data_IF_521434141329
#
_entry.id   IF_521434141329
#
_cell.length_a   1.000
_cell.length_b   1.000
_cell.length_c   1.000
_cell.angle_alpha   90.00
_cell.angle_beta   90.00
_cell.angle_gamma   90.00
#
_symmetry.space_group_name_H-M   'P 1'
#
loop_
_entity.id
_entity.type
_entity.pdbx_description
1 polymer ?
#
# COMPACT_ATOMS: atom_id res chain seq x y z
N UNK A 1 -11.89 -50.89 26.15
CA UNK A 1 -11.95 -49.59 26.00
C UNK A 1 -10.85 -49.22 24.91
N UNK A 2 -12.36 -48.34 24.01
CA UNK A 2 -11.98 -48.21 22.87
C UNK A 2 -11.82 -46.33 22.37
N UNK A 3 -10.36 -46.08 22.22
CA UNK A 3 -10.27 -44.68 22.21
C UNK A 3 -11.05 -44.04 20.90
N UNK A 4 -12.03 -43.14 21.22
CA UNK A 4 -12.74 -42.03 19.87
C UNK A 4 -11.81 -41.16 19.72
N UNK A 5 -11.10 -41.51 18.68
CA UNK A 5 -10.36 -40.86 17.83
C UNK A 5 -11.37 -39.85 16.82
N UNK A 6 -11.32 -38.20 17.22
CA UNK A 6 -12.07 -37.46 17.08
C UNK A 6 -11.27 -37.35 15.27
N UNK A 7 -12.00 -37.85 14.28
CA UNK A 7 -12.04 -37.62 12.49
C UNK A 7 -11.74 -36.63 12.20
N UNK A 8 -11.46 -35.78 12.55
CA UNK A 8 -11.57 -34.13 11.83
C UNK A 8 -12.37 -33.95 10.21
N UNK A 9 -13.11 -33.79 9.96
CA UNK A 9 -13.30 -34.27 8.83
C UNK A 9 -13.21 -32.49 7.59
N UNK A 10 -12.53 -32.94 6.75
CA UNK A 10 -12.51 -31.83 6.14
C UNK A 10 -13.89 -31.30 5.34
N UNK A 11 -14.17 -30.00 6.21
CA UNK A 11 -15.11 -29.09 5.96
C UNK A 11 -15.24 -28.35 7.25
N UNK A 12 -14.89 -28.87 8.22
CA UNK A 12 -15.23 -27.72 9.22
C UNK A 12 -14.09 -26.85 9.86
N UNK A 13 -13.19 -26.35 9.03
CA UNK A 13 -13.04 -25.06 8.45
C UNK A 13 -13.95 -23.83 8.99
N UNK A 14 -14.73 -23.33 9.79
CA UNK A 14 -15.58 -22.36 10.21
C UNK A 14 -15.50 -21.42 9.03
N UNK A 15 -16.32 -21.08 8.35
CA UNK A 15 -16.10 -19.90 7.47
C UNK A 15 -16.10 -19.20 8.68
N UNK A 16 -15.01 -18.01 9.25
CA UNK A 16 -15.00 -17.24 10.01
C UNK A 16 -16.07 -15.68 9.61
N UNK A 17 -17.05 -16.01 10.49
CA UNK A 17 -18.33 -14.92 10.23
C UNK A 17 -17.88 -13.21 10.30
N UNK A 18 -16.35 -13.16 10.07
CA UNK A 18 -15.34 -12.09 10.16
C UNK A 18 -15.26 -11.33 8.50
N UNK A 19 -15.42 -12.24 7.73
CA UNK A 19 -14.88 -12.40 6.53
C UNK A 19 -16.06 -11.27 5.08
N UNK A 20 -17.21 -10.94 6.01
CA UNK A 20 -17.94 -9.99 5.26
C UNK A 20 -17.80 -8.88 5.10
N UNK A 21 -16.74 -9.00 4.13
CA UNK A 21 -16.13 -7.72 3.54
C UNK A 21 -15.62 -7.95 2.28
N UNK A 22 -16.24 -7.36 1.34
CA UNK A 22 -16.27 -7.03 0.09
C UNK A 22 -14.93 -6.03 -0.47
N UNK A 23 -13.82 -5.54 0.18
CA UNK A 23 -12.43 -5.31 -0.74
C UNK A 23 -11.78 -4.95 0.82
N UNK A 24 -10.83 -5.34 0.91
CA UNK A 24 -9.53 -5.36 1.60
C UNK A 24 -8.37 -4.06 0.89
N UNK A 25 -7.96 -3.12 1.81
CA UNK A 25 -6.46 -2.20 1.50
C UNK A 25 -5.44 -2.64 2.07
N UNK A 26 -4.06 -2.71 1.15
CA UNK A 26 -2.86 -2.79 1.92
C UNK A 26 -2.50 -1.47 1.11
N UNK A 27 -1.28 -0.51 2.11
CA UNK A 27 -0.53 0.18 1.65
C UNK A 27 0.89 -0.48 1.39
N UNK A 28 1.10 -0.29 0.00
CA UNK A 28 2.76 -0.33 0.12
C UNK A 28 3.23 1.00 0.15
N UNK A 29 4.12 1.49 0.82
CA UNK A 29 5.22 2.61 1.27
C UNK A 29 6.47 2.19 0.84
N UNK A 30 7.16 3.39 0.31
CA UNK A 30 8.29 3.61 -0.43
C UNK A 30 9.26 3.97 0.60
N UNK A 31 10.38 3.03 0.96
CA UNK A 31 11.19 3.36 2.06
C UNK A 31 12.92 3.28 1.62
N UNK A 32 13.07 3.45 0.22
CA UNK A 32 13.88 3.22 -0.58
C UNK A 32 15.11 4.50 -0.31
N UNK A 33 16.12 4.61 -0.05
CA UNK A 33 16.91 5.59 -0.13
C UNK A 33 17.22 6.99 -0.70
N UNK A 34 16.59 7.26 -1.59
CA UNK A 34 15.90 8.22 -2.60
C UNK A 34 14.32 9.23 -1.42
N UNK A 35 13.77 8.54 -0.85
CA UNK A 35 13.04 9.29 -0.13
C UNK A 35 13.13 9.70 1.43
N UNK A 36 14.55 9.97 0.97
CA UNK A 36 16.12 10.42 2.34
C UNK A 36 15.63 11.94 1.77
N UNK A 37 15.90 12.02 0.84
CA UNK A 37 16.17 13.45 -0.30
C UNK A 37 14.85 14.78 0.79
N UNK A 38 15.71 15.89 0.51
CA UNK A 38 14.32 17.02 0.81
C UNK A 38 13.84 17.34 -0.06
N UNK A 39 12.90 17.99 -0.06
CA UNK A 39 11.88 18.74 -0.80
C UNK A 39 11.39 20.28 0.03
N UNK A 40 12.17 21.24 -0.20
CA UNK A 40 12.02 22.83 0.20
C UNK A 40 12.47 22.48 1.90
N UNK A 41 13.47 21.61 2.55
CA UNK A 41 14.28 21.38 3.38
C UNK A 41 13.54 20.24 4.11
N UNK A 42 12.60 19.72 4.26
CA UNK A 42 11.34 18.40 4.38
C UNK A 42 11.68 17.26 3.58
N UNK A 43 12.12 16.18 4.48
CA UNK A 43 12.64 14.58 3.88
C UNK A 43 11.15 14.01 3.25
N UNK A 44 11.15 13.58 1.87
CA UNK A 44 9.66 12.84 1.46
C UNK A 44 9.41 11.89 2.06
N UNK A 45 10.10 11.47 3.16
CA UNK A 45 9.77 10.38 4.11
C UNK A 45 8.83 11.00 5.54
N UNK A 46 9.32 12.09 5.52
CA UNK A 46 8.97 13.24 6.86
C UNK A 46 7.56 13.22 6.41
N UNK A 47 7.25 13.85 4.81
CA UNK A 47 6.05 14.17 4.52
C UNK A 47 5.26 12.81 4.16
N UNK A 48 5.42 11.75 3.50
CA UNK A 48 4.69 10.76 3.81
C UNK A 48 4.59 10.08 5.36
N UNK A 49 5.08 10.11 6.04
CA UNK A 49 5.01 9.96 7.57
C UNK A 49 3.79 10.89 8.07
N UNK A 50 3.95 12.20 8.08
CA UNK A 50 2.88 13.06 8.46
C UNK A 50 1.62 12.84 7.75
N UNK A 51 1.90 12.90 6.28
CA UNK A 51 0.14 12.42 5.14
C UNK A 51 0.10 11.05 6.08
N UNK A 52 0.46 9.52 6.19
CA UNK A 52 -0.17 9.09 6.98
C UNK A 52 -0.95 9.31 8.05
N UNK A 53 0.18 10.08 9.20
CA UNK A 53 -0.38 10.30 10.61
C UNK A 53 -1.77 11.35 10.07
N UNK A 54 -2.09 12.27 8.94
CA UNK A 54 -3.56 12.92 8.96
C UNK A 54 -4.86 11.95 8.28
N UNK A 55 -4.19 10.95 7.78
CA UNK A 55 -4.92 10.16 6.81
C UNK A 55 -5.37 8.91 7.21
N UNK A 56 -4.90 8.26 8.43
CA UNK A 56 -5.16 7.18 9.21
C UNK A 56 -6.11 7.23 9.99
N UNK A 57 -6.21 8.53 10.96
CA UNK A 57 -7.65 8.33 11.85
C UNK A 57 -8.95 8.63 11.49
N UNK A 58 -8.83 8.63 9.68
CA UNK A 58 -10.28 8.82 9.13
C UNK A 58 -10.48 7.53 8.03
N UNK A 59 -9.86 6.33 8.07
CA UNK A 59 -9.55 5.27 7.68
C UNK A 59 -11.06 4.70 8.66
N UNK A 60 -12.33 4.34 8.09
CA UNK A 60 -13.61 3.55 8.84
C UNK A 60 -12.71 2.54 9.41
N UNK A 61 -12.90 2.36 10.73
CA UNK A 61 -12.76 0.95 11.68
C UNK A 61 -13.39 -0.36 10.94
N UNK A 62 -13.96 -0.58 10.75
CA UNK A 62 -14.42 -1.73 9.75
C UNK A 62 -13.85 -1.90 8.40
N UNK A 63 -12.82 -1.06 8.06
CA UNK A 63 -11.74 -1.17 6.41
C UNK A 63 -10.79 -1.84 6.92
N UNK A 64 -10.64 -3.42 6.12
CA UNK A 64 -9.63 -4.06 6.71
C UNK A 64 -8.29 -3.35 6.13
N UNK A 65 -7.32 -3.00 6.57
CA UNK A 65 -5.90 -2.06 5.95
C UNK A 65 -4.64 -3.11 6.96
N UNK A 66 -3.86 -3.18 5.71
CA UNK A 66 -2.76 -3.51 6.46
C UNK A 66 -1.53 -2.51 5.27
N UNK A 67 -0.37 -2.52 5.72
CA UNK A 67 1.04 -2.04 5.47
C UNK A 67 1.72 -2.69 4.94
N UNK A 68 2.45 -2.81 3.44
CA UNK A 68 3.85 -3.27 3.70
C UNK A 68 4.47 -2.12 3.43
N UNK A 69 6.37 -2.54 3.44
CA UNK A 69 7.51 -1.76 2.76
C UNK A 69 8.01 -2.16 1.97
N UNK A 70 8.77 -1.29 1.69
CA UNK A 70 10.04 -1.62 1.23
C UNK A 70 11.32 -0.66 0.83
N UNK A 71 12.72 -1.08 0.82
CA UNK A 71 13.73 -0.19 0.80
C UNK A 71 14.10 0.27 2.20
N UNK A 72 13.48 -0.57 3.00
CA UNK A 72 13.90 -0.31 4.68
C UNK A 72 15.02 -0.90 5.30
N UNK A 73 15.32 -1.77 4.11
CA UNK A 73 16.63 -2.45 4.85
C UNK A 73 17.46 -2.47 3.95
N UNK A 74 18.89 -2.37 4.53
CA UNK A 74 19.90 -2.73 3.42
C UNK A 74 19.69 -4.27 2.65
N UNK A 75 20.57 -4.99 1.51
CA UNK A 75 20.81 -6.18 1.68
C UNK A 75 22.26 -6.28 1.59
N UNK A 76 23.12 -7.20 2.18
CA UNK A 76 24.34 -8.01 1.36
C UNK A 76 24.79 -7.43 0.27
N UNK A 77 24.16 -7.78 -0.76
CA UNK A 77 23.85 -8.15 -2.51
C UNK A 77 23.14 -7.15 -2.69
N UNK A 78 22.91 -6.67 -4.44
CA UNK A 78 22.06 -6.11 -4.75
C UNK A 78 20.77 -6.62 -5.00
N UNK A 79 20.73 -8.29 -5.39
CA UNK A 79 19.69 -9.27 -5.60
C UNK A 79 18.80 -9.40 -3.46
N UNK A 80 19.81 -9.46 -2.81
CA UNK A 80 18.97 -9.01 -1.16
C UNK A 80 18.35 -7.93 -0.98
N UNK A 81 19.07 -6.49 -1.61
CA UNK A 81 18.51 -5.16 -1.30
C UNK A 81 17.06 -5.18 -2.35
N UNK A 82 17.16 -5.89 -3.43
CA UNK A 82 15.97 -5.85 -4.14
C UNK A 82 15.05 -7.01 -3.63
N UNK A 83 15.24 -7.91 -2.74
CA UNK A 83 14.16 -8.31 -1.69
C UNK A 83 13.74 -7.76 -0.44
N UNK A 84 14.26 -7.09 -0.50
CA UNK A 84 13.99 -5.81 1.15
C UNK A 84 12.54 -5.54 1.17
N UNK A 85 11.54 -6.26 0.95
CA UNK A 85 10.30 -5.75 0.85
C UNK A 85 9.17 -6.52 2.07
N UNK A 86 8.85 -5.81 2.82
CA UNK A 86 8.41 -6.62 4.52
C UNK A 86 6.83 -6.20 4.32
N UNK A 87 5.71 -7.35 5.11
CA UNK A 87 4.34 -6.95 5.75
C UNK A 87 5.19 -6.79 6.84
N UNK A 88 4.58 -4.92 7.27
CA UNK A 88 4.75 -4.55 9.09
C UNK A 88 3.62 -4.91 9.56
N UNK A 89 2.28 -5.01 9.10
CA UNK A 89 1.01 -4.94 9.50
C UNK A 89 0.34 -5.71 8.73
N UNK A 90 -0.22 -7.09 9.43
CA UNK A 90 -1.05 -7.37 8.60
C UNK A 90 -2.28 -7.05 8.03
N UNK A 91 -2.74 -7.30 7.05
CA UNK A 91 -4.31 -6.69 6.80
C UNK A 91 -5.37 -6.88 7.79
N UNK A 92 -5.82 -6.47 8.73
CA UNK A 92 -6.97 -6.41 9.91
C UNK A 92 -7.94 -5.40 10.20
N UNK A 93 -8.78 -5.14 10.63
CA UNK A 93 -9.87 -4.36 11.02
C UNK A 93 -9.18 -2.99 11.84
N UNK A 94 -9.67 -2.48 12.03
CA UNK A 94 -8.81 -1.25 13.24
C UNK A 94 -7.39 -1.26 13.27
N UNK A 95 -6.24 -1.79 12.45
CA UNK A 95 -5.29 -1.53 11.86
C UNK A 95 -4.45 -0.06 11.95
N UNK A 96 -4.84 0.99 11.87
CA UNK A 96 -4.26 2.15 11.72
C UNK A 96 -3.47 2.28 12.56
N UNK A 97 -3.48 2.37 14.04
CA UNK A 97 -2.63 2.78 15.00
C UNK A 97 -1.49 1.57 15.01
N UNK A 98 -1.46 0.20 14.47
CA UNK A 98 -0.61 -0.46 14.42
C UNK A 98 0.28 0.00 12.85
N UNK A 99 -0.35 0.45 11.88
CA UNK A 99 0.10 1.12 11.15
C UNK A 99 1.58 2.48 11.61
N UNK A 100 0.50 3.09 12.10
CA UNK A 100 1.39 4.32 12.43
C UNK A 100 2.79 3.99 13.75
N UNK A 101 2.57 2.99 14.55
CA UNK A 101 3.52 2.69 15.46
C UNK A 101 4.67 1.88 14.37
N UNK A 102 4.05 1.38 13.62
CA UNK A 102 5.47 0.62 12.62
C UNK A 102 6.14 1.62 12.11
N UNK A 103 5.54 2.34 11.55
CA UNK A 103 5.89 3.96 10.19
C UNK A 103 6.77 4.90 11.27
N UNK A 104 6.81 4.63 12.36
CA UNK A 104 7.85 5.12 13.38
C UNK A 104 9.14 4.96 13.78
N UNK A 105 8.69 3.72 13.42
CA UNK A 105 10.34 2.85 13.93
C UNK A 105 10.76 2.58 12.38
N UNK A 106 10.55 2.82 11.26
CA UNK A 106 10.97 2.17 9.99
C UNK A 106 11.31 3.69 9.32
N UNK A 107 12.81 3.40 8.51
CA UNK A 107 13.84 4.25 7.98
C UNK A 107 14.07 3.47 6.53
N UNK A 108 13.96 4.66 5.98
CA UNK A 108 14.83 4.55 4.41
C UNK A 108 15.92 3.97 4.76
N UNK A 109 16.91 3.00 3.60
CA UNK A 109 17.81 2.48 3.33
C UNK A 109 18.37 1.96 2.44
N UNK A 110 17.35 1.67 1.53
CA UNK A 110 17.48 0.65 0.41
C UNK A 110 17.07 1.12 -0.79
N UNK A 111 16.64 -0.35 -1.82
CA UNK A 111 16.51 -0.28 -3.31
C UNK A 111 14.77 -0.09 -3.50
N UNK A 112 14.32 -0.05 -4.21
CA UNK A 112 13.18 0.36 -5.12
C UNK A 112 12.20 -0.94 -5.78
N UNK A 113 12.06 -2.27 -5.05
CA UNK A 113 11.78 -2.95 -5.26
C UNK A 113 10.12 -3.67 -5.76
N UNK A 114 9.82 -2.41 -6.60
CA UNK A 114 7.96 -2.09 -6.79
C UNK A 114 7.30 -3.47 -7.12
N UNK A 115 8.01 -4.35 -8.34
CA UNK A 115 7.51 -5.22 -8.84
C UNK A 115 7.49 -6.55 -8.00
N UNK A 116 8.43 -6.98 -7.21
CA UNK A 116 8.14 -7.73 -6.35
C UNK A 116 7.83 -7.70 -5.32
N UNK A 117 7.43 -6.47 -4.53
CA UNK A 117 6.24 -6.02 -3.69
C UNK A 117 4.89 -5.69 -4.11
N UNK A 118 4.94 -5.68 -5.06
CA UNK A 118 3.39 -5.66 -5.65
C UNK A 118 3.45 -7.81 -6.12
N UNK A 119 4.42 -8.27 -6.14
CA UNK A 119 4.28 -9.55 -6.49
C UNK A 119 3.64 -10.50 -4.96
N UNK A 120 4.32 -9.99 -3.96
CA UNK A 120 4.19 -10.47 -2.29
C UNK A 120 2.93 -10.09 -2.03
N UNK A 121 2.32 -8.89 -2.46
CA UNK A 121 1.06 -8.14 -2.18
C UNK A 121 0.15 -9.55 -2.07
N UNK A 122 -0.10 -9.56 -4.00
CA UNK A 122 -1.03 -10.26 -4.33
C UNK A 122 -0.96 -12.14 -4.06
N UNK A 123 0.45 -12.39 -3.80
CA UNK A 123 0.61 -13.59 -3.74
C UNK A 123 0.50 -14.06 -2.72
N UNK A 124 0.99 -13.23 -1.28
CA UNK A 124 1.46 -13.77 -0.03
C UNK A 124 -0.07 -12.77 0.95
N UNK A 125 0.25 -11.45 0.87
CA UNK A 125 -0.54 -10.52 1.58
C UNK A 125 -2.09 -10.82 1.47
N UNK A 126 -2.94 -10.71 0.35
CA UNK A 126 -3.81 -11.11 0.51
C UNK A 126 -4.11 -12.84 0.28
N UNK A 127 -3.65 -13.54 0.52
CA UNK A 127 -3.61 -15.06 0.82
C UNK A 127 -5.38 -15.77 1.73
N UNK A 128 -6.15 -16.02 0.78
CA UNK A 128 -7.38 -16.74 1.57
C UNK A 128 -8.55 -15.72 1.09
N UNK A 129 -8.44 -14.41 0.94
CA UNK A 129 -9.43 -13.45 0.82
C UNK A 129 -9.88 -13.36 -1.26
N UNK A 130 -11.18 -13.59 -1.08
CA UNK A 130 -11.48 -13.89 -2.22
C UNK A 130 -12.46 -12.51 -2.86
N UNK A 131 -12.47 -11.57 -1.95
CA UNK A 131 -12.81 -9.97 -2.48
C UNK A 131 -12.14 -9.21 -3.23
N UNK A 132 -12.33 -8.28 -3.45
CA UNK A 132 -11.96 -7.14 -4.05
C UNK A 132 -10.54 -6.91 -3.19
N UNK A 133 -8.94 -6.61 -4.13
CA UNK A 133 -8.16 -6.47 -2.89
C UNK A 133 -7.50 -4.87 -4.07
N UNK A 134 -7.69 -3.75 -3.09
CA UNK A 134 -7.53 -2.53 -2.92
C UNK A 134 -5.82 -2.09 -2.71
N UNK A 135 -4.58 -2.73 -3.61
CA UNK A 135 -3.09 -1.52 -3.31
C UNK A 135 -3.52 -0.15 -3.75
N UNK A 136 -2.81 0.35 -2.65
CA UNK A 136 -2.33 1.99 -2.55
C UNK A 136 -0.88 2.06 -2.77
N UNK A 137 -0.23 1.91 -3.65
CA UNK A 137 1.68 2.38 -4.04
C UNK A 137 1.59 3.57 -4.23
N UNK A 138 2.85 3.85 -3.33
CA UNK A 138 3.12 5.15 -2.85
C UNK A 138 4.80 5.09 -3.08
N UNK A 139 5.12 6.00 -4.06
CA UNK A 139 6.94 5.89 -4.71
C UNK A 139 7.40 7.27 -5.29
N UNK A 140 8.58 7.02 -4.64
CA UNK A 140 9.24 8.59 -4.59
C UNK A 140 10.08 8.69 -5.92
N UNK A 141 10.34 7.19 -6.87
CA UNK A 141 10.99 6.66 -8.17
C UNK A 141 10.49 5.48 -8.70
N UNK A 142 10.96 5.06 -10.19
CA UNK A 142 11.05 3.87 -10.62
C UNK A 142 11.17 3.08 -9.99
N UNK A 143 10.84 1.49 -10.51
CA UNK A 143 11.47 0.34 -10.38
C UNK A 143 13.30 0.45 -10.30
N UNK A 144 14.16 -0.15 -9.72
CA UNK A 144 15.87 -0.16 -10.00
C UNK A 144 16.48 -1.11 -9.61
N UNK A 145 15.13 -2.64 -9.49
CA UNK A 145 15.68 -3.88 -9.28
C UNK A 145 15.64 -4.86 -10.71
N UNK A 146 15.69 -4.11 -11.69
CA UNK A 146 15.78 -4.77 -12.81
C UNK A 146 14.58 -5.66 -13.86
N UNK A 147 13.42 -4.74 -12.69
CA UNK A 147 11.88 -5.87 -13.49
C UNK A 147 10.84 -4.39 -13.79
N UNK A 148 9.89 -4.95 -14.49
CA UNK A 148 8.94 -4.16 -15.30
C UNK A 148 7.84 -3.98 -14.47
N UNK A 149 7.43 -2.72 -13.87
CA UNK A 149 5.84 -3.10 -12.80
C UNK A 149 4.57 -3.23 -14.20
N UNK A 150 5.18 -2.02 -15.17
CA UNK A 150 3.93 -2.06 -16.18
C UNK A 150 3.62 -3.67 -16.84
N UNK A 151 4.82 -4.15 -17.23
CA UNK A 151 5.14 -5.37 -17.69
C UNK A 151 4.25 -6.81 -17.14
N UNK A 152 4.44 -6.76 -15.77
CA UNK A 152 3.68 -7.66 -14.56
C UNK A 152 2.15 -6.89 -14.13
N UNK A 153 2.16 -5.77 -14.34
CA UNK A 153 0.64 -5.69 -14.17
C UNK A 153 -0.33 -6.25 -15.28
N UNK A 154 0.22 -5.80 -16.45
CA UNK A 154 -0.59 -6.34 -17.58
C UNK A 154 -0.60 -7.89 -17.44
N UNK A 155 0.37 -8.62 -17.48
CA UNK A 155 0.48 -9.81 -17.27
C UNK A 155 -0.78 -10.25 -15.88
N UNK A 156 -0.47 -9.74 -14.83
CA UNK A 156 -1.43 -10.02 -13.90
C UNK A 156 -3.05 -9.97 -14.21
N UNK A 157 -3.44 -9.12 -15.01
CA UNK A 157 -4.85 -8.56 -15.34
C UNK A 157 -5.53 -10.14 -16.02
N UNK A 158 -4.78 -10.48 -16.98
CA UNK A 158 -4.80 -11.61 -17.35
C UNK A 158 -5.42 -12.70 -16.37
N UNK A 159 -5.12 -12.77 -15.67
CA UNK A 159 -5.99 -14.06 -14.83
C UNK A 159 -6.24 -13.08 -13.11
N UNK A 160 -6.09 -11.75 -13.10
CA UNK A 160 -6.45 -11.68 -11.65
C UNK A 160 -7.33 -10.42 -11.79
N UNK A 161 -8.55 -10.38 -11.98
CA UNK A 161 -9.30 -8.75 -12.45
C UNK A 161 -10.21 -8.44 -10.60
N UNK A 162 -9.39 -9.10 -9.89
CA UNK A 162 -9.75 -8.44 -8.53
C UNK A 162 -8.99 -7.82 -7.89
N UNK A 163 -8.21 -7.71 -8.71
CA UNK A 163 -6.68 -6.35 -8.19
C UNK A 163 -6.80 -5.30 -8.76
N UNK A 164 -6.94 -3.94 -7.94
CA UNK A 164 -6.75 -2.44 -8.08
C UNK A 164 -5.73 -1.98 -7.30
N UNK A 165 -5.16 -0.95 -8.47
CA UNK A 165 -3.51 -0.60 -7.85
C UNK A 165 -3.88 0.59 -7.86
N UNK A 166 -4.03 1.42 -7.07
CA UNK A 166 -3.59 2.94 -7.09
C UNK A 166 -2.25 3.62 -6.93
N UNK A 167 -1.33 3.99 -7.76
CA UNK A 167 -0.53 4.73 -7.22
C UNK A 167 -0.38 5.89 -7.31
N UNK A 168 0.65 6.71 -6.32
CA UNK A 168 0.89 7.77 -5.79
C UNK A 168 2.14 8.11 -6.31
N UNK A 169 2.34 8.91 -7.60
CA UNK A 169 3.72 8.72 -7.40
C UNK A 169 4.54 10.69 -7.35
N UNK A 170 5.26 10.34 -5.72
CA UNK A 170 5.48 11.29 -5.56
C UNK A 170 6.88 12.40 -5.80
N UNK A 171 6.60 13.43 -6.48
CA UNK A 171 8.31 14.14 -6.58
C UNK A 171 9.10 13.19 -7.99
N UNK A 172 8.19 12.59 -8.62
CA UNK A 172 8.75 12.11 -9.64
C UNK A 172 9.15 12.54 -10.75
N UNK A 173 10.15 13.12 -11.16
CA UNK A 173 10.51 13.96 -12.45
C UNK A 173 11.02 12.54 -13.68
N UNK A 174 11.57 11.76 -13.52
CA UNK A 174 11.38 10.70 -14.78
C UNK A 174 10.15 10.33 -15.55
N UNK A 175 9.89 10.66 -16.80
CA UNK A 175 9.08 10.59 -17.65
C UNK A 175 8.85 8.70 -17.84
N UNK A 176 10.21 8.46 -18.24
CA UNK A 176 9.98 6.58 -18.10
C UNK A 176 9.48 6.39 -16.78
N UNK A 177 9.71 6.70 -15.52
CA UNK A 177 9.09 5.60 -14.39
C UNK A 177 7.53 6.16 -14.28
N UNK A 178 7.58 7.51 -14.91
CA UNK A 178 5.88 7.65 -14.50
C UNK A 178 5.02 7.27 -15.16
N UNK A 179 5.54 7.09 -16.39
CA UNK A 179 4.77 6.06 -17.31
C UNK A 179 4.43 4.80 -16.83
N UNK A 180 5.56 3.83 -16.94
CA UNK A 180 5.86 2.62 -16.10
C UNK A 180 4.50 2.61 -14.90
N UNK A 181 5.01 3.47 -14.40
CA UNK A 181 3.76 3.94 -12.99
C UNK A 181 2.45 3.85 -13.60
N UNK A 182 2.05 4.92 -14.28
CA UNK A 182 0.55 4.90 -14.75
C UNK A 182 0.47 3.77 -15.00
N UNK A 183 1.29 3.28 -15.97
CA UNK A 183 0.45 2.35 -16.58
C UNK A 183 0.27 0.82 -15.72
N UNK A 184 1.04 0.56 -14.78
CA UNK A 184 0.81 -0.53 -13.37
C UNK A 184 -1.44 0.26 -12.49
N UNK A 185 -1.21 1.85 -12.74
CA UNK A 185 -2.74 2.27 -12.19
C UNK A 185 -3.54 1.64 -13.28
N UNK A 186 -3.33 2.15 -14.70
CA UNK A 186 -4.50 1.93 -15.55
C UNK A 186 -4.83 0.46 -15.86
N UNK A 187 -3.88 -0.20 -15.98
CA UNK A 187 -4.45 -1.61 -16.37
C UNK A 187 -5.03 -2.52 -15.11
N UNK A 188 -4.94 -1.87 -14.25
CA UNK A 188 -5.58 -2.58 -12.66
C UNK A 188 -6.55 -2.07 -12.72
N UNK A 189 -7.38 -1.08 -13.53
CA UNK A 189 -8.43 -0.62 -13.16
C UNK A 189 -8.78 1.04 -11.68
N UNK A 190 -7.32 0.84 -11.52
CA UNK A 190 -6.98 1.95 -10.79
C UNK A 190 -6.53 3.10 -10.88
N UNK A 191 -6.50 3.98 -10.27
CA UNK A 191 -6.05 5.75 -10.67
C UNK A 191 -4.64 5.98 -10.31
N UNK A 192 -4.16 6.79 -11.14
CA UNK A 192 -2.73 7.18 -11.07
C UNK A 192 -2.89 8.62 -10.81
N UNK A 193 -2.23 9.04 -9.39
CA UNK A 193 -1.64 10.34 -9.05
C UNK A 193 -0.39 10.88 -9.17
N UNK A 194 -0.11 12.19 -9.51
CA UNK A 194 1.08 12.36 -8.97
C UNK A 194 1.15 13.81 -8.08
N UNK A 195 2.23 13.89 -7.42
CA UNK A 195 2.26 14.77 -6.23
C UNK A 195 3.68 15.69 -5.56
N UNK A 196 3.61 16.99 -6.23
CA UNK A 196 4.63 17.56 -5.71
C UNK A 196 4.89 17.94 -4.00
N UNK A 197 4.27 18.41 -3.66
CA UNK A 197 3.98 18.93 -2.42
C UNK A 197 3.34 17.88 -1.27
N UNK A 198 3.36 18.08 0.10
CA UNK A 198 2.43 17.21 1.03
C UNK A 198 0.99 17.64 0.72
N UNK A 199 0.73 18.72 0.44
CA UNK A 199 -0.98 18.94 0.40
C UNK A 199 -1.80 18.03 -0.64
N UNK A 200 -0.96 18.16 -2.06
CA UNK A 200 -1.08 16.83 -3.07
C UNK A 200 -0.88 15.55 -2.65
N UNK A 201 -0.23 15.30 -2.43
CA UNK A 201 -0.06 14.12 -1.57
C UNK A 201 -0.94 13.64 -0.08
N UNK A 202 -1.43 14.36 0.34
CA UNK A 202 -2.68 14.23 1.66
C UNK A 202 -3.67 14.18 0.58
N UNK A 203 -3.98 15.43 -0.40
CA UNK A 203 -5.39 14.98 -1.24
C UNK A 203 -5.08 13.73 -2.30
N UNK A 204 -4.12 13.33 -2.46
CA UNK A 204 -3.97 12.00 -3.15
C UNK A 204 -4.18 11.11 -2.81
N UNK A 205 -4.08 10.65 -1.40
CA UNK A 205 -4.41 9.68 -0.62
C UNK A 205 -5.69 9.50 0.06
N UNK A 206 -6.23 11.00 0.35
CA UNK A 206 -7.73 11.05 0.55
C UNK A 206 -8.84 10.31 -0.94
N UNK A 207 -8.63 10.76 -1.88
CA UNK A 207 -9.06 10.24 -3.01
C UNK A 207 -9.08 8.99 -3.43
N UNK A 208 -7.68 8.11 -3.23
CA UNK A 208 -7.73 6.98 -3.41
C UNK A 208 -8.35 5.57 -1.90
N UNK A 209 -8.12 6.43 -1.02
CA UNK A 209 -9.12 6.25 0.21
C UNK A 209 -10.54 6.30 0.10
N UNK A 210 -10.81 7.25 -0.97
CA UNK A 210 -12.44 7.70 -1.27
C UNK A 210 -12.54 8.52 0.07
N UNK A 211 -11.99 9.13 0.98
CA UNK A 211 -12.51 9.89 2.34
C UNK A 211 -12.53 11.47 1.65
N UNK A 212 -13.79 11.00 1.74
CA UNK A 212 -14.65 12.69 1.61
C UNK A 212 -14.20 13.87 2.74
N UNK A 213 -13.43 15.22 1.92
CA UNK A 213 -13.58 16.49 2.84
C UNK A 213 -14.77 16.59 3.43
N UNK A 214 -14.90 16.68 4.52
CA UNK A 214 -15.65 17.26 5.66
C UNK A 214 -15.63 18.88 5.26
N UNK A 215 -16.48 19.39 4.53
CA UNK A 215 -16.58 20.86 4.44
C UNK A 215 -17.19 21.09 5.95
N UNK A 216 -16.42 21.73 6.96
CA UNK A 216 -16.72 22.65 7.81
C UNK A 216 -17.28 23.80 7.53
N UNK A 217 -18.66 23.50 6.69
CA UNK A 217 -19.61 24.62 6.93
C UNK A 217 -20.09 25.28 7.97
N UNK A 218 -18.88 25.99 9.00
CA UNK A 218 -19.78 26.95 9.91
C UNK A 218 -20.10 28.06 9.67
N UNK A 219 -21.60 27.69 9.36
CA UNK A 219 -22.87 28.99 9.11
C UNK A 219 -21.94 29.81 10.36
N UNK A 220 -21.49 30.63 9.75
CA UNK A 220 -21.04 32.01 10.78
C UNK A 220 -23.09 32.44 10.46
N UNK A 221 -23.76 32.20 11.26
CA UNK A 221 -24.68 33.17 11.97
C UNK A 221 -24.70 33.91 13.01
N UNK A 222 -24.42 35.32 11.96
CA UNK A 222 -24.26 36.43 12.47
C UNK A 222 -25.78 36.91 13.05
N UNK A 223 -25.70 37.81 14.13
CA UNK A 223 -27.01 38.11 15.04
C UNK A 223 -27.45 39.58 14.20
#
# INVERSE_FOLDING_TARGET
>A
MAENYNVYKPGDFGQNKFDNVDEKVLFILDFSNSMTEPINGVRKVDMMLKTMGEILPYVNKKTWVGMRVYGHKMGFTQYDACKASSLLVPIAPASASAITAKLAKTNPRGMTPITYSLKKAVESDFIGFSGKKHIILLTDGGENCDESPCVWAMELIKTRKDVKIDVIAFNISNQDDLDQLRCVGLVTAGKFYTAKTAAELVNSMRNSLGIKKEVDAKIIQNP
#
